data_IF_094882875578
#
_entry.id   IF_094882875578
#
_cell.length_a   1.000
_cell.length_b   1.000
_cell.length_c   1.000
_cell.angle_alpha   90.00
_cell.angle_beta   90.00
_cell.angle_gamma   90.00
#
_symmetry.space_group_name_H-M   'P 1'
#
loop_
_entity.id
_entity.type
_entity.pdbx_description
1 polymer ?
#
# COMPACT_ATOMS: atom_id res chain seq x y z
N UNK A 1 20.09 61.76 23.39
CA UNK A 1 19.65 59.87 23.76
C UNK A 1 18.68 59.85 23.90
N UNK A 2 17.15 60.71 23.96
CA UNK A 2 16.37 59.97 24.40
C UNK A 2 15.75 59.92 22.99
N UNK A 3 15.70 60.42 21.83
CA UNK A 3 15.32 60.30 20.62
C UNK A 3 15.92 59.00 20.08
N UNK A 4 17.61 58.69 20.50
CA UNK A 4 17.88 56.88 19.58
C UNK A 4 16.90 55.74 20.54
N UNK A 5 16.91 56.39 21.98
CA UNK A 5 16.65 55.86 22.50
C UNK A 5 14.37 55.09 22.19
N UNK A 6 13.69 56.07 21.69
CA UNK A 6 12.42 55.62 21.06
C UNK A 6 12.35 55.04 20.28
N UNK A 7 13.95 55.19 19.29
CA UNK A 7 14.07 54.48 17.75
C UNK A 7 13.97 53.50 17.97
N UNK A 8 15.01 52.86 18.41
CA UNK A 8 15.63 51.25 19.10
C UNK A 8 14.13 50.59 19.45
N UNK A 9 13.30 51.19 20.61
CA UNK A 9 12.02 51.06 21.27
C UNK A 9 11.10 50.16 20.25
N UNK A 10 11.02 51.49 19.08
CA UNK A 10 10.12 51.67 18.04
C UNK A 10 10.55 50.59 17.04
N UNK A 11 11.61 50.52 16.83
CA UNK A 11 12.02 48.97 16.08
C UNK A 11 12.01 47.94 16.94
N UNK A 12 12.29 47.39 17.95
CA UNK A 12 11.89 46.36 18.91
C UNK A 12 10.89 45.56 18.56
N UNK A 13 9.59 46.84 18.70
CA UNK A 13 7.93 46.66 18.82
C UNK A 13 7.38 46.12 17.12
N UNK A 14 7.99 46.78 16.33
CA UNK A 14 7.79 46.50 14.99
C UNK A 14 8.37 45.00 14.74
N UNK A 15 9.62 44.91 15.06
CA UNK A 15 10.32 43.02 14.82
C UNK A 15 9.31 42.48 15.72
N UNK A 16 8.93 42.48 16.92
CA UNK A 16 8.01 41.79 17.55
C UNK A 16 6.67 41.56 17.01
N UNK A 17 6.44 42.70 16.14
CA UNK A 17 4.88 41.94 15.85
C UNK A 17 5.21 41.59 14.42
N UNK A 18 6.59 41.91 14.13
CA UNK A 18 6.73 41.28 12.63
C UNK A 18 6.86 39.68 12.88
N UNK A 19 7.46 39.45 13.84
CA UNK A 19 7.91 38.30 14.16
C UNK A 19 6.67 37.44 14.44
N UNK A 20 6.13 38.01 15.22
CA UNK A 20 4.41 37.46 15.75
C UNK A 20 3.47 36.94 14.46
N UNK A 21 3.79 37.99 13.89
CA UNK A 21 2.88 37.89 12.46
C UNK A 21 3.35 36.38 11.18
N UNK A 22 4.55 36.36 11.11
CA UNK A 22 5.10 35.59 10.61
C UNK A 22 6.03 34.00 11.17
N UNK A 23 5.59 34.13 12.54
CA UNK A 23 5.45 32.79 13.45
C UNK A 23 4.28 32.06 13.20
N UNK A 24 3.20 32.94 12.71
CA UNK A 24 2.27 31.12 12.90
C UNK A 24 2.53 30.61 11.98
N UNK A 25 3.64 30.10 12.30
CA UNK A 25 3.88 28.41 11.11
C UNK A 25 2.85 26.97 11.78
N UNK A 26 1.91 27.40 11.93
CA UNK A 26 0.65 26.22 12.22
C UNK A 26 1.04 24.81 11.44
N UNK A 27 2.30 24.53 12.10
CA UNK A 27 2.51 22.96 11.08
C UNK A 27 1.44 22.14 11.98
N UNK A 28 0.63 21.70 11.20
CA UNK A 28 -0.42 20.06 11.09
C UNK A 28 0.35 19.57 12.00
N UNK A 29 -0.16 18.91 13.43
CA UNK A 29 -0.01 18.32 14.59
C UNK A 29 -0.07 17.00 14.15
N UNK A 30 1.03 15.87 14.14
CA UNK A 30 0.42 14.52 14.39
C UNK A 30 -0.50 14.24 14.42
N UNK A 31 -1.29 14.36 15.63
CA UNK A 31 -2.48 14.60 15.84
C UNK A 31 -4.13 14.98 14.81
N UNK A 32 -3.63 15.98 13.85
CA UNK A 32 -4.32 16.31 12.98
C UNK A 32 -4.53 15.67 11.76
N UNK A 33 -3.33 14.95 11.97
CA UNK A 33 -2.88 14.62 10.43
C UNK A 33 -3.35 12.87 10.33
N UNK A 34 -3.52 12.76 11.46
CA UNK A 34 -3.57 10.83 11.67
C UNK A 34 -5.29 10.68 12.35
N UNK A 35 -5.74 11.86 13.04
CA UNK A 35 -6.62 12.25 12.84
C UNK A 35 -7.61 11.32 14.67
N UNK A 36 -6.35 11.03 15.35
CA UNK A 36 -6.13 10.64 16.40
C UNK A 36 -4.68 10.73 17.21
N UNK A 37 -4.90 11.00 18.45
CA UNK A 37 -3.30 11.24 19.62
C UNK A 37 -2.36 9.98 19.01
N UNK A 38 -1.08 10.25 18.94
CA UNK A 38 -0.34 9.37 18.51
C UNK A 38 0.39 9.34 19.77
N UNK A 39 0.33 7.82 20.40
CA UNK A 39 1.04 7.31 21.61
C UNK A 39 2.31 6.86 21.09
N UNK A 40 3.27 7.04 22.38
CA UNK A 40 4.76 6.72 21.99
C UNK A 40 5.40 5.57 21.54
N UNK A 41 5.73 5.30 20.35
CA UNK A 41 6.10 4.30 19.99
C UNK A 41 7.53 4.08 19.78
N UNK A 42 8.35 2.89 20.96
CA UNK A 42 9.55 2.59 20.97
C UNK A 42 9.91 1.95 19.89
N UNK A 43 11.16 1.91 19.69
CA UNK A 43 11.78 1.08 18.79
C UNK A 43 11.45 -0.92 19.08
N UNK A 44 12.08 -0.79 20.77
CA UNK A 44 11.97 -2.16 20.93
C UNK A 44 10.64 -2.97 21.08
N UNK A 45 9.08 -2.01 21.04
CA UNK A 45 7.93 -2.77 21.07
C UNK A 45 7.43 -2.76 19.43
N UNK A 46 8.19 -2.11 18.41
CA UNK A 46 8.36 -2.62 17.27
C UNK A 46 9.25 -4.42 17.26
N UNK A 47 9.91 -4.11 17.32
CA UNK A 47 10.96 -5.41 17.05
C UNK A 47 10.54 -6.57 17.66
N UNK A 48 10.19 -6.49 18.72
CA UNK A 48 9.08 -8.13 19.62
C UNK A 48 8.15 -7.90 18.78
N UNK A 49 7.57 -7.37 18.41
CA UNK A 49 5.93 -7.56 17.23
C UNK A 49 6.67 -8.26 16.05
N UNK A 50 7.89 -7.44 15.43
CA UNK A 50 8.01 -7.84 14.03
C UNK A 50 8.56 -9.69 14.21
N UNK A 51 9.48 -9.93 15.65
CA UNK A 51 9.95 -10.87 15.44
C UNK A 51 8.75 -12.31 15.84
N UNK A 52 7.45 -11.30 16.50
CA UNK A 52 6.71 -12.56 16.53
C UNK A 52 5.73 -12.73 15.55
N UNK A 53 5.52 -12.39 14.79
CA UNK A 53 5.05 -11.83 13.41
C UNK A 53 5.59 -11.16 12.30
N UNK A 54 6.52 -12.29 11.23
CA UNK A 54 7.11 -11.47 10.21
C UNK A 54 6.65 -11.33 9.14
N UNK A 55 5.46 -12.08 9.25
CA UNK A 55 4.36 -11.83 7.59
C UNK A 55 3.28 -10.77 7.68
N UNK A 56 3.95 -9.97 8.75
CA UNK A 56 3.09 -8.50 8.96
C UNK A 56 3.87 -7.05 8.99
N UNK A 57 3.63 -6.09 7.79
CA UNK A 57 4.62 -5.18 7.59
C UNK A 57 4.88 -4.41 8.94
N UNK A 58 5.86 -4.04 8.63
CA UNK A 58 6.42 -2.80 10.15
C UNK A 58 5.32 -1.49 10.47
N UNK A 59 5.19 -1.09 9.13
CA UNK A 59 4.33 0.18 9.01
C UNK A 59 3.29 0.02 9.58
N UNK A 60 2.61 -1.16 9.59
CA UNK A 60 1.17 -1.29 9.88
C UNK A 60 0.91 -2.04 11.28
N UNK A 61 2.46 -2.40 12.05
CA UNK A 61 2.81 -2.53 13.58
C UNK A 61 3.17 -0.88 14.12
N UNK A 62 3.55 -0.30 13.42
CA UNK A 62 3.99 0.81 13.73
C UNK A 62 2.11 1.81 14.20
N UNK A 63 1.84 2.01 12.61
CA UNK A 63 0.32 2.55 13.07
C UNK A 63 -0.83 1.98 14.07
N UNK A 64 -0.56 0.63 14.37
CA UNK A 64 -1.77 -0.12 15.46
C UNK A 64 -0.91 0.89 16.56
N UNK A 65 0.08 0.42 16.53
CA UNK A 65 1.07 0.82 17.82
C UNK A 65 0.87 2.49 18.36
N UNK A 66 0.59 3.22 17.40
CA UNK A 66 0.22 4.10 17.44
C UNK A 66 -0.86 4.95 17.96
N UNK A 67 -1.82 3.79 17.62
CA UNK A 67 -3.50 4.18 18.28
C UNK A 67 -4.06 3.34 19.66
N UNK A 68 -2.98 2.04 19.92
CA UNK A 68 -3.44 1.23 21.23
C UNK A 68 -2.01 1.32 21.82
N UNK A 69 -0.89 1.94 21.84
CA UNK A 69 0.36 1.99 22.60
C UNK A 69 0.94 0.90 23.22
N UNK A 70 0.34 -0.39 23.07
CA UNK A 70 0.41 -1.30 23.48
C UNK A 70 1.04 -2.64 22.72
N UNK A 71 2.17 -3.23 23.01
CA UNK A 71 2.53 -4.73 22.45
C UNK A 71 1.12 -5.88 22.55
N UNK A 72 0.88 -5.66 23.70
CA UNK A 72 -0.04 -6.79 23.99
C UNK A 72 -1.32 -6.81 23.14
N UNK A 73 -1.98 -5.81 23.68
CA UNK A 73 -3.33 -5.43 22.59
C UNK A 73 -2.80 -5.35 21.02
N UNK A 74 -1.82 -4.99 20.69
CA UNK A 74 -1.65 -5.02 19.51
C UNK A 74 -1.58 -7.07 18.17
N UNK A 75 -0.80 -7.20 19.62
CA UNK A 75 -0.60 -8.75 19.53
C UNK A 75 -1.75 -9.72 19.48
N UNK A 76 -2.46 -9.27 20.40
CA UNK A 76 -3.93 -9.80 20.77
C UNK A 76 -4.58 -9.51 19.11
N UNK A 77 -4.99 -8.22 18.58
CA UNK A 77 -5.45 -7.78 17.56
C UNK A 77 -5.41 -8.61 16.58
N UNK A 78 -3.40 -8.51 16.21
CA UNK A 78 -3.33 -9.70 14.98
C UNK A 78 -3.55 -11.02 15.36
N UNK A 79 -3.46 -12.21 16.83
CA UNK A 79 -4.00 -13.09 16.81
C UNK A 79 -5.25 -13.72 16.63
N UNK A 80 -6.25 -12.53 16.96
CA UNK A 80 -7.97 -12.71 16.80
C UNK A 80 -8.15 -11.96 15.34
N UNK A 81 -7.48 -11.39 14.52
CA UNK A 81 -8.09 -11.11 13.44
C UNK A 81 -6.99 -11.77 12.36
N UNK A 82 -5.69 -11.97 12.70
CA UNK A 82 -5.35 -12.40 12.06
C UNK A 82 -4.21 -11.31 10.58
N UNK A 83 -4.45 -9.61 10.55
CA UNK A 83 -4.21 -9.09 9.99
C UNK A 83 -4.62 -8.04 10.64
N UNK A 84 -3.22 -6.46 10.48
CA UNK A 84 -3.44 -5.00 10.99
C UNK A 84 -4.25 -4.07 9.76
N UNK A 85 -4.87 -3.23 10.17
CA UNK A 85 -5.47 -2.06 9.96
C UNK A 85 -4.38 -1.99 8.85
N UNK A 86 -4.37 -1.40 7.22
CA UNK A 86 -3.48 -0.41 7.08
C UNK A 86 -3.47 1.21 7.00
N UNK A 87 -1.89 1.27 7.09
CA UNK A 87 -2.23 2.91 7.71
C UNK A 87 -2.52 3.69 6.35
N UNK A 88 -3.00 4.50 6.38
CA UNK A 88 -4.07 6.05 5.74
C UNK A 88 -2.68 6.57 4.83
N UNK A 89 -2.87 7.26 3.92
CA UNK A 89 -1.56 7.71 2.60
C UNK A 89 -1.25 9.11 3.94
N UNK A 90 -1.98 9.67 4.76
CA UNK A 90 -1.42 10.30 5.34
C UNK A 90 -0.43 10.31 6.51
N UNK A 91 -0.61 9.32 6.64
CA UNK A 91 0.88 8.92 7.93
C UNK A 91 2.52 8.45 7.18
N UNK A 92 2.11 8.30 5.92
CA UNK A 92 3.18 8.48 4.93
C UNK A 92 3.79 9.99 4.98
N UNK A 93 3.34 10.98 5.00
CA UNK A 93 3.77 12.21 5.34
C UNK A 93 4.36 12.45 6.53
N UNK A 94 3.60 11.52 7.88
CA UNK A 94 4.85 11.71 8.81
C UNK A 94 6.33 11.07 9.27
N UNK A 95 5.99 9.62 8.48
CA UNK A 95 6.84 8.47 8.31
C UNK A 95 6.97 8.34 7.20
N UNK A 96 7.76 8.90 6.42
CA UNK A 96 8.33 8.57 4.99
C UNK A 96 8.84 7.07 5.02
N UNK A 97 8.51 6.20 4.27
CA UNK A 97 9.50 5.07 3.92
C UNK A 97 10.75 5.54 3.77
N UNK A 98 11.78 4.88 3.58
CA UNK A 98 13.66 4.78 3.17
C UNK A 98 13.22 3.86 2.12
N UNK A 99 13.16 4.28 0.60
CA UNK A 99 13.11 3.48 -0.49
C UNK A 99 14.44 2.25 0.13
N UNK A 100 13.91 1.27 0.07
CA UNK A 100 14.17 0.14 0.12
C UNK A 100 14.75 -0.19 -1.58
N UNK A 101 15.66 -0.90 -1.66
CA UNK A 101 15.23 -1.66 -3.12
C UNK A 101 14.76 -1.79 -3.01
N UNK A 102 13.51 -2.03 -4.31
CA UNK A 102 12.35 -2.67 -4.45
C UNK A 102 12.31 -4.43 -4.42
N UNK A 103 11.91 -4.45 -3.36
CA UNK A 103 10.56 -5.55 -3.44
C UNK A 103 9.83 -5.38 -3.63
N UNK A 104 9.45 -6.32 -4.48
CA UNK A 104 7.67 -5.81 -5.32
C UNK A 104 6.21 -5.89 -4.33
N UNK A 105 5.85 -4.61 -4.65
CA UNK A 105 4.55 -4.38 -4.07
C UNK A 105 3.62 -5.70 -3.91
N UNK A 106 3.09 -6.21 -3.25
CA UNK A 106 2.02 -6.81 -2.98
C UNK A 106 1.21 -6.47 -3.58
N UNK A 107 -0.21 -6.89 -4.83
CA UNK A 107 -0.77 -6.00 -5.37
C UNK A 107 -2.06 -5.75 -4.53
N UNK A 108 -2.21 -4.84 -4.52
CA UNK A 108 -3.59 -4.42 -4.24
C UNK A 108 -4.20 -3.30 -5.16
N UNK A 109 -5.34 -3.99 -5.97
CA UNK A 109 -5.69 -3.00 -6.98
C UNK A 109 -6.57 -1.95 -6.21
N UNK A 110 -6.36 -0.73 -7.24
CA UNK A 110 -7.71 -0.13 -7.49
C UNK A 110 -7.69 -0.11 -8.84
N UNK A 111 -9.17 -0.05 -9.39
CA UNK A 111 -9.05 0.49 -11.15
C UNK A 111 -9.03 1.98 -10.91
N UNK A 112 -7.94 2.35 -11.44
CA UNK A 112 -7.83 3.73 -12.27
C UNK A 112 -7.02 3.85 -13.21
N UNK A 113 -7.41 3.91 -14.39
CA UNK A 113 -6.45 4.54 -16.01
C UNK A 113 -5.75 5.49 -15.31
N UNK A 114 -4.72 5.81 -15.27
CA UNK A 114 -3.37 7.19 -16.04
C UNK A 114 -2.96 6.44 -17.05
N UNK A 115 -2.76 6.44 -18.48
CA UNK A 115 -1.86 6.63 -19.43
C UNK A 115 -0.97 7.54 -19.31
N UNK A 116 0.22 6.24 -18.73
CA UNK A 116 1.56 7.10 -19.13
C UNK A 116 2.23 6.35 -19.99
N UNK A 117 2.50 7.18 -21.51
CA UNK A 117 3.40 6.74 -22.20
C UNK A 117 4.20 6.18 -21.90
N UNK A 118 4.76 4.94 -22.43
CA UNK A 118 6.47 4.29 -22.20
C UNK A 118 6.01 3.61 -23.45
N UNK A 119 7.39 3.87 -24.00
CA UNK A 119 7.42 3.13 -25.57
C UNK A 119 7.18 1.55 -25.66
N UNK A 120 6.55 1.26 -26.97
CA UNK A 120 6.31 -0.36 -27.22
C UNK A 120 7.06 -1.13 -27.47
N UNK A 121 7.54 -1.87 -26.16
CA UNK A 121 8.20 -3.17 -26.13
C UNK A 121 6.50 -4.01 -26.78
N UNK A 122 7.26 -4.90 -27.45
CA UNK A 122 6.33 -6.04 -27.99
C UNK A 122 5.09 -6.14 -26.80
N UNK A 123 4.04 -6.32 -27.12
CA UNK A 123 3.47 -6.56 -25.85
C UNK A 123 2.95 -8.33 -25.98
N UNK A 124 4.06 -9.05 -25.57
CA UNK A 124 3.64 -10.77 -25.28
C UNK A 124 2.49 -10.84 -24.84
N UNK A 125 1.81 -11.09 -25.89
CA UNK A 125 0.64 -11.67 -25.94
C UNK A 125 0.50 -12.81 -25.06
N UNK A 126 -0.78 -13.09 -24.23
CA UNK A 126 -1.13 -14.16 -22.83
C UNK A 126 -1.31 -15.50 -23.83
N UNK A 127 -1.38 -15.42 -24.90
CA UNK A 127 -1.48 -16.51 -26.01
C UNK A 127 0.69 -16.86 -26.37
N UNK A 128 1.27 -16.04 -26.77
CA UNK A 128 2.54 -16.39 -26.71
C UNK A 128 3.20 -16.95 -25.33
N UNK A 129 2.43 -16.26 -24.17
CA UNK A 129 3.14 -16.72 -22.76
C UNK A 129 2.62 -17.94 -22.68
N UNK A 130 1.98 -18.69 -23.02
CA UNK A 130 1.27 -20.17 -22.72
C UNK A 130 1.55 -21.09 -24.01
N UNK A 131 2.24 -21.04 -24.80
CA UNK A 131 1.98 -21.29 -26.20
C UNK A 131 0.84 -21.74 -26.37
N UNK A 132 0.09 -21.05 -26.91
CA UNK A 132 -1.61 -21.21 -27.52
C UNK A 132 -1.75 -21.56 -28.68
N UNK A 133 -0.38 -20.51 -29.57
CA UNK A 133 -0.79 -20.48 -30.78
C UNK A 133 -1.37 -21.89 -31.90
N UNK A 134 -1.07 -22.99 -31.22
CA UNK A 134 -1.67 -24.56 -31.47
C UNK A 134 -3.31 -24.27 -31.84
N UNK A 135 -3.57 -23.84 -30.62
CA UNK A 135 -4.93 -24.28 -29.94
C UNK A 135 -6.13 -22.97 -31.14
N UNK A 136 -5.06 -21.77 -31.25
CA UNK A 136 -5.90 -20.87 -32.36
C UNK A 136 -6.13 -21.52 -33.54
N UNK A 137 -4.98 -21.76 -34.33
CA UNK A 137 -5.14 -22.55 -35.43
C UNK A 137 -6.26 -23.37 -35.63
N UNK A 138 -6.57 -23.94 -35.00
CA UNK A 138 -7.02 -25.41 -34.88
C UNK A 138 -9.02 -24.76 -34.20
N UNK A 139 -9.11 -23.40 -34.76
CA UNK A 139 -10.80 -22.82 -34.44
C UNK A 139 -11.57 -23.83 -33.29
N UNK A 140 -11.06 -23.91 -31.64
CA UNK A 140 -11.98 -24.19 -31.01
C UNK A 140 -12.71 -23.35 -30.62
N UNK A 141 -13.91 -22.77 -31.29
CA UNK A 141 -14.98 -21.70 -30.66
C UNK A 141 -15.29 -21.89 -29.74
N UNK A 142 -14.87 -22.40 -28.18
CA UNK A 142 -15.54 -22.29 -27.54
C UNK A 142 -16.63 -21.27 -26.68
N UNK A 143 -17.79 -21.93 -27.22
CA UNK A 143 -18.98 -20.85 -26.26
C UNK A 143 -18.72 -20.52 -24.92
N UNK A 144 -19.34 -18.95 -24.54
CA UNK A 144 -19.17 -18.55 -23.21
C UNK A 144 -19.74 -18.98 -22.23
N UNK A 145 -20.74 -20.13 -22.48
CA UNK A 145 -21.59 -21.05 -21.71
C UNK A 145 -20.33 -22.21 -20.55
N UNK A 146 -19.37 -22.36 -20.98
CA UNK A 146 -19.04 -23.71 -20.39
C UNK A 146 -17.51 -22.59 -19.59
N UNK A 147 -17.30 -21.76 -19.41
CA UNK A 147 -16.24 -21.15 -19.17
C UNK A 147 -16.10 -20.96 -17.55
N UNK A 148 -17.58 -20.97 -16.97
CA UNK A 148 -17.87 -20.78 -15.71
C UNK A 148 -18.27 -22.52 -14.81
N UNK A 149 -18.20 -23.60 -15.91
CA UNK A 149 -18.72 -24.82 -14.57
C UNK A 149 -17.89 -25.40 -13.02
N UNK A 150 -18.99 -25.65 -12.83
CA UNK A 150 -18.80 -25.85 -11.34
C UNK A 150 -17.42 -26.44 -11.02
N UNK A 151 -16.34 -26.11 -10.34
CA UNK A 151 -15.20 -26.66 -10.21
C UNK A 151 -15.21 -28.03 -9.34
N UNK A 152 -15.06 -28.96 -10.17
CA UNK A 152 -14.57 -30.06 -9.84
C UNK A 152 -12.87 -30.17 -9.30
N UNK A 153 -12.46 -30.50 -7.94
CA UNK A 153 -11.70 -30.22 -7.74
C UNK A 153 -11.19 -31.65 -7.84
N UNK A 154 -10.12 -32.30 -8.70
CA UNK A 154 -9.34 -33.40 -8.97
C UNK A 154 -8.93 -34.30 -7.81
N UNK A 155 -8.71 -35.07 -7.57
CA UNK A 155 -8.24 -36.17 -6.26
C UNK A 155 -6.51 -36.19 -6.58
N UNK A 156 -5.99 -35.99 -7.75
CA UNK A 156 -4.19 -35.87 -7.51
C UNK A 156 -4.43 -34.83 -7.89
N UNK A 157 -2.63 -34.25 -7.52
CA UNK A 157 -2.40 -33.04 -7.56
C UNK A 157 -1.84 -32.70 -9.30
N UNK A 158 -1.71 -33.77 -9.88
CA UNK A 158 -1.05 -33.99 -11.60
C UNK A 158 -2.34 -33.38 -12.26
N UNK A 159 -3.66 -34.04 -11.85
CA UNK A 159 -4.76 -33.86 -12.53
C UNK A 159 -5.40 -32.33 -12.64
N UNK A 160 -4.90 -31.99 -11.05
CA UNK A 160 -5.31 -30.57 -10.32
C UNK A 160 -4.61 -29.71 -11.02
N UNK A 161 -2.97 -29.58 -11.34
CA UNK A 161 -2.68 -29.05 -12.48
C UNK A 161 -2.95 -28.64 -13.84
N UNK A 162 -3.54 -30.09 -14.27
CA UNK A 162 -3.29 -29.92 -15.65
C UNK A 162 -4.88 -29.73 -16.16
N UNK A 163 -6.00 -29.66 -15.17
CA UNK A 163 -7.50 -28.93 -15.16
C UNK A 163 -7.45 -27.25 -14.89
N UNK A 164 -6.51 -27.02 -13.86
CA UNK A 164 -6.33 -25.49 -14.16
C UNK A 164 -5.81 -25.28 -15.37
N UNK A 165 -4.33 -25.56 -15.57
CA UNK A 165 -4.03 -25.80 -16.90
C UNK A 165 -4.79 -24.90 -18.23
N UNK A 166 -5.56 -26.19 -18.23
CA UNK A 166 -6.92 -26.19 -19.42
C UNK A 166 -7.77 -24.91 -19.39
N UNK A 167 -7.99 -24.91 -17.91
CA UNK A 167 -9.18 -23.87 -18.04
C UNK A 167 -8.64 -22.34 -18.09
N UNK A 168 -7.44 -22.21 -17.72
CA UNK A 168 -6.79 -20.74 -17.94
C UNK A 168 -6.63 -20.38 -19.35
N UNK A 169 -6.49 -21.87 -20.47
CA UNK A 169 -6.37 -21.58 -21.44
C UNK A 169 -7.86 -21.04 -21.99
N UNK A 170 -8.58 -22.00 -21.48
CA UNK A 170 -9.99 -21.74 -22.35
C UNK A 170 -10.54 -20.46 -21.69
N UNK A 171 -10.35 -19.78 -20.92
CA UNK A 171 -10.59 -18.61 -20.51
C UNK A 171 -9.65 -17.47 -21.47
N UNK A 172 -8.59 -17.59 -21.51
CA UNK A 172 -7.27 -16.85 -22.28
C UNK A 172 -8.21 -16.92 -23.98
N UNK A 173 -9.19 -17.55 -24.84
CA UNK A 173 -9.18 -17.95 -25.62
C UNK A 173 -11.10 -17.00 -26.12
N UNK A 174 -11.45 -17.53 -24.65
CA UNK A 174 -12.40 -16.68 -24.74
C UNK A 174 -12.57 -15.13 -24.40
N UNK A 175 -12.00 -14.66 -23.54
CA UNK A 175 -11.67 -12.98 -23.75
C UNK A 175 -10.75 -12.85 -25.16
N UNK A 176 -10.54 -13.51 -25.91
CA UNK A 176 -10.10 -12.78 -27.44
C UNK A 176 -11.37 -12.55 -27.85
N UNK A 177 -12.40 -13.91 -27.90
CA UNK A 177 -13.24 -13.89 -29.23
C UNK A 177 -14.91 -12.40 -28.43
#
# INVERSE_FOLDING_TARGET
>A
MGEVINVVVAFAVIVLIFRWVTSGDGQPTAADTLGFRPKNVSQDMLDTISNMFPDIPIDNIRYDLLRTGSVELTTNKILERGYLDVPPPSYFTLYPRTPAPAAAPARQNPNSASSSAVQPKPKETLISRYHLEDRIIKEETISDGEVGGRAAWEDTPEKREASLKERKAKMILAARQ
#
